data_IF_088619384087
#
_entry.id   IF_088619384087
#
_cell.length_a   1.000
_cell.length_b   1.000
_cell.length_c   1.000
_cell.angle_alpha   90.00
_cell.angle_beta   90.00
_cell.angle_gamma   90.00
#
_symmetry.space_group_name_H-M   'P 1'
#
loop_
_entity.id
_entity.type
_entity.pdbx_description
1 polymer ?
#
# COMPACT_ATOMS: atom_id res chain seq x y z
N UNK A 1 12.55 29.14 8.09
CA UNK A 1 12.47 28.68 7.26
C UNK A 1 11.81 28.41 6.95
N UNK A 2 10.21 29.16 6.16
CA UNK A 2 9.16 28.35 5.84
C UNK A 2 9.02 27.45 4.93
N UNK A 3 8.61 26.31 5.25
CA UNK A 3 8.09 25.13 4.54
C UNK A 3 7.20 25.67 3.34
N UNK A 4 7.68 25.82 2.29
CA UNK A 4 6.29 25.70 1.16
C UNK A 4 5.79 24.80 1.51
N UNK A 5 4.30 25.14 1.62
CA UNK A 5 3.35 23.74 1.13
C UNK A 5 3.30 23.44 -0.01
N UNK A 6 4.11 22.34 -0.38
CA UNK A 6 3.42 21.45 -1.45
C UNK A 6 1.87 21.01 -1.45
N UNK A 7 1.42 21.00 -3.24
CA UNK A 7 0.15 20.65 -2.52
C UNK A 7 0.36 19.09 -2.93
N UNK A 8 0.35 18.13 -1.78
CA UNK A 8 -0.02 16.99 -1.28
C UNK A 8 -0.59 16.12 -2.00
N UNK A 9 -0.83 15.56 -2.90
CA UNK A 9 -1.71 14.37 -3.46
C UNK A 9 -2.53 13.43 -2.89
N UNK A 10 -3.34 13.23 -1.92
CA UNK A 10 -3.77 12.27 -0.98
C UNK A 10 -5.24 11.79 -1.94
N UNK A 11 -5.28 10.08 -1.35
CA UNK A 11 -6.20 9.50 -2.31
C UNK A 11 -6.33 8.20 -1.29
N UNK A 12 -7.59 7.57 -1.07
CA UNK A 12 -8.34 6.72 -1.15
C UNK A 12 -8.05 5.47 -2.21
N UNK A 13 -7.42 4.16 -2.25
CA UNK A 13 -7.07 3.40 -3.27
C UNK A 13 -7.63 2.11 -2.68
N UNK A 14 -8.04 0.99 -3.43
CA UNK A 14 -8.60 0.15 -2.87
C UNK A 14 -8.24 -1.55 -4.36
N UNK A 15 -8.18 -2.41 -3.87
CA UNK A 15 -7.89 -3.25 -4.23
C UNK A 15 -6.73 -3.35 -5.24
N UNK A 16 -5.61 -2.67 -5.38
CA UNK A 16 -4.34 -2.30 -6.30
C UNK A 16 -3.31 -3.18 -6.11
N UNK A 17 -4.03 -4.74 -5.68
CA UNK A 17 -3.07 -5.99 -6.19
C UNK A 17 -2.16 -6.17 -7.23
N UNK A 18 -2.82 -6.13 -8.34
CA UNK A 18 -2.23 -5.91 -10.04
C UNK A 18 -1.21 -4.09 -10.16
N UNK A 19 -1.27 -3.22 -9.28
CA UNK A 19 -0.51 -2.30 -9.75
C UNK A 19 0.37 -2.20 -9.13
N UNK A 20 1.73 -2.52 -9.16
CA UNK A 20 3.09 -2.95 -9.33
C UNK A 20 3.53 -1.85 -8.22
N UNK A 21 3.17 -0.53 -8.48
CA UNK A 21 3.82 0.45 -8.03
C UNK A 21 3.11 0.78 -6.81
N UNK A 22 1.73 0.45 -6.30
CA UNK A 22 1.02 0.32 -4.92
C UNK A 22 1.41 -0.81 -4.19
N UNK A 23 1.13 -1.54 -4.99
CA UNK A 23 1.73 -2.93 -4.15
C UNK A 23 3.16 -3.22 -3.56
N UNK A 24 3.89 -2.39 -3.99
CA UNK A 24 5.40 -2.45 -3.86
C UNK A 24 5.52 -1.13 -2.71
N UNK A 25 4.53 -0.02 -2.71
CA UNK A 25 4.80 0.65 -1.76
C UNK A 25 3.94 0.06 -0.35
N UNK A 26 3.45 -0.13 -0.77
CA UNK A 26 2.46 -1.08 0.45
C UNK A 26 3.08 -2.48 1.07
N UNK A 27 4.01 -3.06 0.44
CA UNK A 27 4.84 -3.84 0.83
C UNK A 27 6.17 -3.57 1.77
N UNK A 28 6.66 -2.09 1.03
CA UNK A 28 7.42 -1.63 1.85
C UNK A 28 6.99 -0.90 3.30
N UNK A 29 6.12 -0.55 3.18
CA UNK A 29 5.20 0.00 4.36
C UNK A 29 5.02 -1.34 5.08
N UNK A 30 4.43 -2.23 5.20
CA UNK A 30 4.50 -3.53 5.82
C UNK A 30 5.89 -3.81 6.40
N UNK A 31 6.73 -3.93 5.78
CA UNK A 31 8.14 -4.31 6.31
C UNK A 31 8.62 -3.37 7.38
N UNK A 32 8.91 -1.94 7.34
CA UNK A 32 9.28 -0.80 8.22
C UNK A 32 8.42 -1.36 9.43
N UNK A 33 6.84 -1.41 9.36
CA UNK A 33 6.03 -1.16 10.57
C UNK A 33 6.09 -2.61 10.82
N UNK A 34 6.12 -3.74 10.47
CA UNK A 34 6.13 -5.14 10.70
C UNK A 34 6.92 -6.22 10.50
N UNK A 35 7.88 -5.64 9.63
CA UNK A 35 9.35 -6.69 9.36
C UNK A 35 8.41 -7.71 8.22
N UNK A 36 7.10 -7.76 7.64
CA UNK A 36 6.86 -8.54 6.71
C UNK A 36 6.60 -8.45 5.47
N UNK A 37 7.12 -9.24 4.62
CA UNK A 37 6.76 -9.07 3.14
C UNK A 37 5.15 -9.71 2.60
N UNK A 38 4.36 -8.58 1.80
CA UNK A 38 3.32 -9.75 0.92
C UNK A 38 4.17 -10.02 -0.40
N UNK A 39 5.12 -9.54 -0.94
CA UNK A 39 5.71 -9.94 -2.04
C UNK A 39 5.97 -11.15 -2.26
N UNK A 40 6.96 -11.54 -1.62
CA UNK A 40 6.62 -13.13 -1.62
C UNK A 40 5.32 -14.04 -1.37
N UNK A 41 4.40 -13.26 -0.88
CA UNK A 41 2.96 -14.36 -0.72
C UNK A 41 2.42 -13.84 -1.91
N UNK A 42 2.52 -12.49 -2.44
CA UNK A 42 1.96 -12.06 -3.79
C UNK A 42 2.49 -13.39 -5.03
N UNK A 43 3.88 -13.57 -5.02
CA UNK A 43 4.34 -14.06 -5.79
C UNK A 43 4.50 -15.90 -5.84
N UNK A 44 3.89 -16.12 -4.51
CA UNK A 44 3.43 -17.60 -5.04
C UNK A 44 2.01 -17.74 -4.73
N UNK A 45 1.05 -16.89 -4.98
CA UNK A 45 -0.17 -17.13 -5.91
C UNK A 45 -1.23 -17.22 -4.46
N UNK A 46 -0.10 -16.82 -2.80
CA UNK A 46 -0.93 -16.60 -2.15
C UNK A 46 -2.13 -15.74 -1.77
N UNK A 47 -1.54 -14.55 -2.33
CA UNK A 47 -2.89 -12.94 -2.16
C UNK A 47 -4.18 -13.52 -2.93
N UNK A 48 -5.15 -14.28 -2.43
CA UNK A 48 -6.05 -14.59 -3.02
C UNK A 48 -6.92 -13.42 -3.29
N UNK A 49 -7.92 -13.35 -3.79
CA UNK A 49 -8.79 -12.20 -4.09
C UNK A 49 -9.95 -11.94 -2.86
N UNK A 50 -9.91 -12.43 -2.27
CA UNK A 50 -10.82 -11.91 -0.74
C UNK A 50 -10.38 -11.26 0.07
N UNK A 51 -8.22 -10.88 -0.14
CA UNK A 51 -7.61 -10.20 0.89
C UNK A 51 -7.18 -8.63 -0.70
N UNK A 52 -8.00 -7.75 0.35
CA UNK A 52 -8.60 -6.81 -0.49
C UNK A 52 -7.74 -5.49 0.18
N UNK A 53 -6.80 -4.81 0.12
CA UNK A 53 -6.13 -3.68 0.60
C UNK A 53 -6.89 -2.59 0.32
N UNK A 54 -7.36 -1.77 1.11
CA UNK A 54 -7.41 0.00 1.45
C UNK A 54 -6.23 0.69 1.96
N UNK A 55 -6.33 1.81 0.95
CA UNK A 55 -4.52 2.21 1.54
C UNK A 55 -4.44 4.01 1.32
N UNK A 56 -4.81 4.87 2.21
CA UNK A 56 -4.13 5.96 2.02
C UNK A 56 -3.12 6.21 1.18
N UNK A 57 -2.69 7.12 0.16
CA UNK A 57 -1.72 7.04 -0.66
C UNK A 57 -1.95 8.92 -0.59
N UNK A 58 -0.01 9.19 -0.31
CA UNK A 58 0.67 10.46 -0.77
C UNK A 58 1.52 10.73 -1.44
N UNK A 59 1.39 11.27 -2.02
CA UNK A 59 2.65 11.49 -3.24
C UNK A 59 3.18 10.04 -3.66
N UNK A 60 2.10 9.79 -4.41
CA UNK A 60 2.29 8.53 -4.73
C UNK A 60 2.33 7.21 -4.17
N UNK A 61 3.01 7.32 -2.83
CA UNK A 61 3.54 6.08 -1.52
C UNK A 61 2.22 6.41 -0.95
N UNK A 62 1.92 4.90 -0.41
CA UNK A 62 1.08 4.36 0.64
C UNK A 62 1.25 4.75 2.05
N UNK A 63 0.74 5.33 2.67
CA UNK A 63 1.26 5.77 4.41
C UNK A 63 0.16 5.29 5.02
N UNK A 64 -0.58 4.83 4.73
CA UNK A 64 -1.55 3.92 6.04
C UNK A 64 -2.16 2.59 4.83
N UNK A 65 -2.46 1.91 5.70
CA UNK A 65 -3.43 0.33 4.95
C UNK A 65 -4.62 0.27 6.44
N UNK A 66 -5.56 -0.45 5.66
CA UNK A 66 -6.17 -1.72 6.37
C UNK A 66 -6.63 -2.40 5.34
N UNK A 67 -7.04 -3.96 5.89
CA UNK A 67 -7.47 -4.85 4.86
C UNK A 67 -8.54 -5.55 5.35
N UNK A 68 -9.23 -6.01 4.09
CA UNK A 68 -10.11 -6.90 4.80
C UNK A 68 -10.26 -7.93 4.06
N UNK A 69 -10.70 -9.45 5.02
CA UNK A 69 -10.89 -10.12 4.17
C UNK A 69 -12.42 -10.85 3.96
N UNK A 70 -12.79 -11.42 2.77
CA UNK A 70 -14.21 -11.58 2.85
C UNK A 70 -14.19 -12.91 2.77
#
# INVERSE_FOLDING_TARGET
MEKKGGVHVERIVKGYRTDDALRRSFDALAQRTFGLTFEDWYQNGFWGDDYVPYSVVVDGAVAANVSVNR
#
